data_IF_039018355165
#
_entry.id   IF_039018355165
#
_cell.length_a   1.000
_cell.length_b   1.000
_cell.length_c   1.000
_cell.angle_alpha   90.00
_cell.angle_beta   90.00
_cell.angle_gamma   90.00
#
_symmetry.space_group_name_H-M   'P 1'
#
loop_
_entity.id
_entity.type
_entity.pdbx_description
1 polymer ?
#
# COMPACT_ATOMS: atom_id res chain seq x y z
N UNK A 1 11.57 36.78 -11.59
CA UNK A 1 10.29 36.87 -12.33
C UNK A 1 9.30 35.57 -12.09
N UNK A 2 8.42 36.16 -10.78
CA UNK A 2 8.22 34.91 -9.68
C UNK A 2 6.62 34.17 -10.77
N UNK A 3 6.73 33.47 -11.16
CA UNK A 3 5.34 32.89 -11.96
C UNK A 3 4.25 32.85 -10.94
N UNK A 4 2.60 33.72 -11.18
CA UNK A 4 1.95 33.97 -10.36
C UNK A 4 1.41 32.51 -9.55
N UNK A 5 1.20 32.39 -8.45
CA UNK A 5 0.57 31.02 -8.30
C UNK A 5 -0.71 31.31 -8.70
N UNK A 6 -1.13 30.18 -9.41
CA UNK A 6 -2.73 29.89 -9.79
C UNK A 6 -3.53 29.62 -8.62
N UNK A 7 -4.61 30.13 -8.05
CA UNK A 7 -5.18 29.60 -7.22
C UNK A 7 -6.45 29.01 -7.66
N UNK A 8 -6.10 27.81 -7.27
CA UNK A 8 -7.11 26.68 -8.38
C UNK A 8 -8.80 26.76 -7.71
N UNK A 9 -9.71 26.90 -7.72
CA UNK A 9 -10.80 27.12 -7.43
C UNK A 9 -11.20 26.39 -6.50
N UNK A 10 -10.70 26.26 -4.97
CA UNK A 10 -11.41 25.03 -3.94
C UNK A 10 -10.01 25.19 -3.40
N UNK A 11 -9.40 25.55 -2.66
CA UNK A 11 -8.63 25.57 -0.86
C UNK A 11 -7.33 25.20 -1.19
N UNK A 12 -7.09 23.87 -2.20
CA UNK A 12 -6.09 23.15 -1.71
C UNK A 12 -4.77 23.53 -2.37
N UNK A 13 -3.45 24.19 -1.52
CA UNK A 13 -2.10 24.37 -2.00
C UNK A 13 -1.14 23.25 -2.07
N UNK A 14 -0.61 23.58 -3.22
CA UNK A 14 0.52 22.55 -3.83
C UNK A 14 1.44 22.80 -2.70
N UNK A 15 2.46 21.42 -2.89
CA UNK A 15 3.17 21.22 -2.09
C UNK A 15 4.38 21.89 -1.64
N UNK A 16 5.10 22.47 -0.73
CA UNK A 16 6.51 23.17 -0.80
C UNK A 16 7.12 22.49 -1.14
N UNK A 17 7.66 21.09 -0.63
CA UNK A 17 8.81 20.51 -0.56
C UNK A 17 8.70 19.27 -0.62
N UNK A 18 9.44 18.08 -1.14
CA UNK A 18 9.07 16.72 -0.84
C UNK A 18 9.10 16.19 0.49
N UNK A 19 8.94 16.53 1.70
CA UNK A 19 8.48 16.63 2.89
C UNK A 19 6.67 16.79 2.98
N UNK A 20 6.01 17.05 2.18
CA UNK A 20 5.01 17.37 2.20
C UNK A 20 3.66 16.49 1.53
N UNK A 21 4.69 14.97 1.29
CA UNK A 21 4.34 14.21 0.81
C UNK A 21 4.15 12.92 2.03
N UNK A 22 3.08 12.38 2.17
CA UNK A 22 2.75 11.16 3.41
C UNK A 22 2.43 9.75 2.55
N UNK A 23 2.02 9.49 1.31
CA UNK A 23 1.83 8.63 0.70
C UNK A 23 2.51 8.66 -0.52
N UNK A 24 3.10 7.32 -0.46
CA UNK A 24 3.82 6.80 -1.95
C UNK A 24 2.53 6.08 -2.41
N UNK A 25 2.64 6.24 -3.69
CA UNK A 25 1.91 4.69 -4.60
C UNK A 25 3.02 4.01 -5.40
N UNK A 26 3.28 2.48 -5.35
CA UNK A 26 4.13 1.85 -6.19
C UNK A 26 3.47 1.47 -7.02
N UNK A 27 4.06 0.88 -8.25
CA UNK A 27 2.98 0.05 -9.43
C UNK A 27 4.26 -0.44 -10.11
N UNK A 28 4.07 -2.09 -10.33
CA UNK A 28 4.87 -2.73 -11.16
C UNK A 28 4.73 -3.00 -12.43
N UNK A 29 3.59 -2.87 -13.09
CA UNK A 29 3.44 -2.66 -14.76
C UNK A 29 3.23 -1.52 -15.45
N UNK A 30 3.12 -0.82 -16.44
CA UNK A 30 2.94 0.31 -16.99
C UNK A 30 1.11 0.54 -16.68
N UNK A 31 0.46 -0.87 -17.37
CA UNK A 31 -1.26 -0.89 -17.10
C UNK A 31 -1.90 -0.28 -15.50
N UNK A 32 -0.74 -0.65 -14.27
CA UNK A 32 -0.62 -0.43 -12.98
C UNK A 32 -1.20 1.19 -13.40
N UNK A 33 0.23 1.63 -13.40
CA UNK A 33 0.89 3.10 -13.25
C UNK A 33 -0.37 3.89 -13.68
N UNK A 34 -0.80 3.48 -15.32
CA UNK A 34 -1.80 4.58 -16.09
C UNK A 34 -3.19 4.62 -15.24
N UNK A 35 -3.78 3.31 -14.72
CA UNK A 35 -4.79 3.11 -14.43
C UNK A 35 -4.67 4.03 -12.66
N UNK A 36 -3.74 4.10 -11.99
CA UNK A 36 -3.87 5.30 -10.64
C UNK A 36 -3.54 6.28 -11.20
N UNK A 37 -2.56 7.03 -12.57
CA UNK A 37 -2.59 7.87 -12.86
C UNK A 37 -4.02 8.93 -13.41
N UNK A 38 -4.82 8.41 -13.93
CA UNK A 38 -6.48 8.52 -14.61
C UNK A 38 -6.92 9.11 -13.22
N UNK A 39 -6.74 8.38 -11.75
CA UNK A 39 -7.52 8.82 -10.79
C UNK A 39 -6.73 9.96 -10.02
N UNK A 40 -5.60 10.49 -10.49
CA UNK A 40 -4.70 10.97 -9.93
C UNK A 40 -5.80 12.59 -10.25
N UNK A 41 -6.23 13.68 -9.08
CA UNK A 41 -7.29 15.10 -9.50
C UNK A 41 -6.26 15.91 -10.02
N UNK A 42 -4.81 16.19 -9.64
CA UNK A 42 -4.51 17.11 -10.09
C UNK A 42 -2.62 16.79 -9.73
N UNK A 43 -1.75 17.32 -10.97
CA UNK A 43 -0.79 16.80 -10.83
C UNK A 43 0.43 17.78 -10.54
N UNK A 44 1.07 17.60 -9.88
CA UNK A 44 2.29 18.59 -9.24
C UNK A 44 3.52 18.94 -10.07
N UNK A 45 3.57 17.76 -11.30
CA UNK A 45 5.18 17.77 -12.22
C UNK A 45 4.48 18.00 -13.72
N UNK A 46 3.29 18.50 -13.88
CA UNK A 46 2.78 19.12 -15.31
C UNK A 46 3.53 19.89 -16.62
N UNK A 47 4.51 20.50 -15.59
CA UNK A 47 5.48 21.57 -16.15
C UNK A 47 6.66 21.17 -15.52
N UNK A 48 6.98 19.88 -15.44
CA UNK A 48 8.46 19.41 -14.61
C UNK A 48 8.32 19.35 -13.38
N UNK A 49 9.52 18.66 -12.70
CA UNK A 49 9.69 17.82 -11.60
C UNK A 49 10.02 18.79 -10.85
N UNK A 50 9.28 19.75 -10.02
CA UNK A 50 10.12 20.74 -9.25
C UNK A 50 10.95 20.17 -7.96
N UNK A 51 9.93 19.08 -7.79
CA UNK A 51 10.48 18.50 -6.13
C UNK A 51 12.07 17.74 -5.96
N UNK A 52 12.03 16.79 -7.23
CA UNK A 52 13.77 15.93 -7.44
C UNK A 52 13.55 15.16 -6.80
N UNK A 53 14.74 14.32 -6.28
CA UNK A 53 15.00 13.02 -5.79
C UNK A 53 16.47 13.35 -4.79
N UNK A 54 16.93 12.63 -3.92
CA UNK A 54 18.05 12.66 -3.34
C UNK A 54 18.96 12.26 -4.35
N UNK A 55 20.73 12.91 -4.31
CA UNK A 55 21.35 12.26 -5.01
C UNK A 55 21.96 10.40 -4.94
N UNK A 56 21.62 9.87 -6.13
CA UNK A 56 22.03 8.62 -6.07
C UNK A 56 20.51 7.44 -6.34
N UNK A 57 19.19 8.52 -6.24
CA UNK A 57 17.75 7.66 -7.00
C UNK A 57 17.76 7.81 -8.22
N UNK A 58 17.51 6.51 -8.29
CA UNK A 58 17.52 6.49 -9.93
C UNK A 58 16.06 6.35 -10.09
N UNK A 59 14.61 6.80 -9.31
CA UNK A 59 13.65 6.14 -9.39
C UNK A 59 13.08 7.85 -10.07
N UNK A 60 12.14 7.25 -10.90
CA UNK A 60 11.36 8.81 -11.63
C UNK A 60 9.85 8.25 -11.11
N UNK A 61 9.58 9.81 -10.37
CA UNK A 61 8.56 10.08 -9.86
C UNK A 61 7.12 10.88 -10.52
N UNK A 62 6.32 10.51 -10.13
CA UNK A 62 5.02 11.09 -10.58
C UNK A 62 4.66 12.22 -9.80
N UNK A 63 4.19 12.83 -10.03
CA UNK A 63 3.37 13.92 -8.48
C UNK A 63 1.95 14.33 -8.38
N UNK A 64 1.32 14.12 -7.42
CA UNK A 64 0.09 14.81 -7.74
C UNK A 64 -0.66 14.93 -6.17
N UNK A 65 -2.05 15.03 -6.69
CA UNK A 65 -3.08 15.10 -5.37
C UNK A 65 -4.23 13.76 -5.69
N UNK A 66 -4.39 12.96 -4.84
CA UNK A 66 -5.53 12.05 -4.62
C UNK A 66 -6.52 12.10 -3.51
N UNK A 67 -7.62 12.65 -3.62
CA UNK A 67 -7.99 13.44 -2.57
C UNK A 67 -7.88 14.49 -1.89
N UNK A 68 -7.72 14.23 -0.71
CA UNK A 68 -7.36 15.34 0.31
C UNK A 68 -5.36 15.14 0.22
N UNK A 69 -4.56 14.03 -0.06
CA UNK A 69 -3.67 13.62 -0.11
C UNK A 69 -2.30 14.15 -1.40
N UNK A 70 -1.56 14.68 -0.66
CA UNK A 70 -0.63 14.74 -1.63
C UNK A 70 0.50 13.08 -2.27
N UNK A 71 0.60 12.97 -3.02
CA UNK A 71 1.00 11.57 -3.32
C UNK A 71 1.92 11.76 -4.03
N UNK A 72 3.28 10.66 -4.20
CA UNK A 72 4.21 10.35 -4.76
C UNK A 72 3.78 9.04 -5.47
N UNK A 73 3.96 8.89 -6.62
CA UNK A 73 3.96 7.54 -7.28
C UNK A 73 5.71 6.93 -8.02
N UNK A 74 5.62 5.90 -8.25
CA UNK A 74 7.02 5.28 -8.66
C UNK A 74 6.32 4.38 -9.18
N UNK A 75 6.53 3.97 -10.35
CA UNK A 75 6.23 2.64 -11.66
C UNK A 75 7.83 2.18 -11.33
N UNK A 76 7.66 0.67 -11.26
CA UNK A 76 9.19 -0.19 -11.10
C UNK A 76 9.39 -0.08 -12.96
N UNK A 77 10.84 -0.74 -13.15
CA UNK A 77 11.10 -0.78 -14.12
C UNK A 77 10.71 -2.17 -14.78
N UNK A 78 10.80 -3.12 -13.60
CA UNK A 78 10.46 -4.74 -14.10
C UNK A 78 9.86 -5.21 -12.38
N UNK A 79 8.83 -6.14 -12.63
CA UNK A 79 8.62 -6.71 -11.54
C UNK A 79 9.67 -7.57 -10.79
N UNK A 80 8.99 -7.69 -8.95
CA UNK A 80 10.44 -8.60 -8.40
C UNK A 80 10.80 -7.88 -7.15
N UNK A 81 10.86 -8.95 -6.17
CA UNK A 81 11.17 -7.93 -4.83
C UNK A 81 12.21 -7.50 -4.72
N UNK A 82 13.41 -7.51 -5.71
CA UNK A 82 14.32 -7.13 -5.16
C UNK A 82 14.89 -5.53 -5.69
N UNK A 83 13.90 -5.49 -6.77
CA UNK A 83 13.66 -4.24 -7.55
C UNK A 83 12.62 -3.08 -6.74
N UNK A 84 11.59 -3.39 -6.73
CA UNK A 84 10.88 -3.04 -5.50
C UNK A 84 11.12 -2.58 -4.21
N UNK A 85 11.83 -3.50 -3.18
CA UNK A 85 12.66 -3.02 -2.31
C UNK A 85 14.09 -1.86 -2.81
N UNK A 86 14.27 -2.05 -3.67
CA UNK A 86 15.63 -1.14 -4.33
C UNK A 86 14.58 0.38 -4.31
N UNK A 87 13.63 0.40 -5.55
CA UNK A 87 12.72 1.27 -5.31
C UNK A 87 12.03 2.01 -4.23
N UNK A 88 11.63 1.14 -3.51
CA UNK A 88 10.94 1.50 -1.70
C UNK A 88 12.04 2.57 -1.21
N UNK A 89 13.49 2.21 -0.99
CA UNK A 89 14.15 2.26 -0.32
C UNK A 89 14.77 3.81 -0.60
N UNK A 90 14.88 3.85 -1.68
CA UNK A 90 15.03 5.37 -2.46
C UNK A 90 13.92 6.13 -1.91
N UNK A 91 12.92 5.59 -2.60
CA UNK A 91 11.70 6.56 -2.17
C UNK A 91 11.83 6.82 -1.09
N UNK A 92 11.66 6.00 0.31
CA UNK A 92 12.09 6.87 1.17
C UNK A 92 13.33 7.59 1.75
N UNK A 93 14.05 7.08 1.36
CA UNK A 93 14.94 8.79 0.93
C UNK A 93 14.52 9.97 0.69
N UNK A 94 14.19 9.29 -0.23
CA UNK A 94 13.79 10.97 -2.15
C UNK A 94 12.19 11.62 -0.68
N UNK A 95 11.44 10.64 -0.07
CA UNK A 95 10.04 11.86 0.52
C UNK A 95 10.35 11.01 1.78
N UNK A 96 10.88 11.88 2.65
CA UNK A 96 11.31 11.34 4.25
C UNK A 96 9.63 11.67 4.86
N UNK A 97 8.66 12.06 4.92
CA UNK A 97 7.48 12.21 5.49
C UNK A 97 6.60 11.01 4.74
N UNK A 98 6.73 10.11 3.46
CA UNK A 98 6.26 8.81 3.51
C UNK A 98 5.80 8.23 4.88
N UNK A 99 4.59 8.14 5.33
CA UNK A 99 4.24 7.19 6.68
C UNK A 99 3.13 6.45 6.16
N UNK A 100 2.61 6.31 4.86
CA UNK A 100 2.34 5.18 4.08
C UNK A 100 2.59 4.71 2.57
N UNK A 101 3.12 3.51 2.24
CA UNK A 101 2.69 3.16 0.92
C UNK A 101 1.87 2.65 0.44
N UNK A 102 1.27 2.72 -0.75
CA UNK A 102 0.13 1.26 -1.28
C UNK A 102 1.18 0.74 -2.59
N UNK A 103 0.84 -0.32 -2.60
CA UNK A 103 1.32 -1.05 -3.08
C UNK A 103 0.27 -1.65 -4.57
N UNK A 104 0.25 -1.23 -5.58
CA UNK A 104 -1.21 -1.24 -6.41
C UNK A 104 -0.85 -1.63 -7.39
N UNK A 105 -1.47 -3.42 -7.75
CA UNK A 105 -0.83 -3.84 -9.13
C UNK A 105 -2.51 -4.92 -8.75
N UNK A 106 -1.71 -5.75 -9.87
CA UNK A 106 -2.84 -7.14 -10.45
C UNK A 106 -2.10 -8.42 -9.75
N UNK A 107 -2.67 -9.58 -9.13
CA UNK A 107 -2.47 -10.83 -8.60
C UNK A 107 -3.19 -11.79 -9.60
N UNK A 108 -2.84 -13.04 -9.04
CA UNK A 108 -3.31 -14.58 -9.15
C UNK A 108 -4.10 -14.59 -7.64
N UNK A 109 -4.87 -14.96 -7.71
CA UNK A 109 -5.99 -15.55 -6.99
C UNK A 109 -6.31 -16.84 -6.68
N UNK A 110 -6.05 -17.13 -5.45
CA UNK A 110 -6.91 -18.86 -4.48
C UNK A 110 -8.39 -18.88 -4.91
N UNK A 111 -8.99 -19.31 -5.76
CA UNK A 111 -10.40 -18.96 -6.10
C UNK A 111 -11.51 -19.04 -4.82
N UNK A 112 -10.95 -20.06 -3.83
CA UNK A 112 -12.16 -20.12 -3.11
C UNK A 112 -11.48 -20.04 -1.28
N UNK A 113 -11.83 -19.15 -0.62
CA UNK A 113 -11.33 -19.00 0.67
C UNK A 113 -12.16 -19.98 1.81
N UNK A 114 -11.83 -20.80 2.66
CA UNK A 114 -12.28 -20.83 4.08
C UNK A 114 -12.91 -19.59 4.90
N UNK A 115 -14.41 -19.30 5.24
CA UNK A 115 -14.66 -18.60 6.02
C UNK A 115 -15.39 -19.06 6.88
N UNK A 116 -15.70 -18.45 8.31
CA UNK A 116 -16.79 -19.82 9.25
C UNK A 116 -17.63 -19.48 9.14
N UNK A 117 -18.13 -18.91 8.17
CA UNK A 117 -19.93 -19.12 7.56
C UNK A 117 -19.76 -20.06 6.17
N UNK A 118 -18.49 -20.65 5.54
CA UNK A 118 -18.75 -21.23 4.60
C UNK A 118 -17.53 -20.68 3.31
N UNK A 119 -17.19 -21.18 2.45
CA UNK A 119 -16.69 -20.70 1.22
C UNK A 119 -16.68 -19.57 0.39
N UNK A 120 -15.76 -19.20 0.96
CA UNK A 120 -16.51 -17.37 -0.38
C UNK A 120 -15.21 -17.14 -1.61
N UNK A 121 -16.11 -17.91 -2.44
CA UNK A 121 -15.43 -17.43 -4.03
C UNK A 121 -14.68 -15.85 -4.18
N UNK A 122 -13.39 -15.91 -4.46
CA UNK A 122 -12.83 -14.99 -5.67
C UNK A 122 -13.01 -14.87 -7.10
N UNK A 123 -13.45 -14.00 -7.41
CA UNK A 123 -13.72 -13.27 -8.96
C UNK A 123 -12.55 -12.57 -9.56
N UNK A 124 -12.46 -13.16 -10.99
CA UNK A 124 -11.63 -12.25 -11.34
C UNK A 124 -12.09 -10.82 -11.67
N UNK A 125 -11.47 -9.75 -11.03
CA UNK A 125 -11.69 -8.30 -11.06
C UNK A 125 -12.22 -7.91 -9.69
N UNK A 126 -11.90 -9.06 -8.61
CA UNK A 126 -12.38 -8.92 -7.25
C UNK A 126 -10.88 -8.13 -7.08
N UNK A 127 -10.75 -7.56 -5.54
CA UNK A 127 -9.69 -6.70 -5.16
C UNK A 127 -9.08 -7.55 -3.23
N UNK A 128 -7.79 -7.81 -3.37
CA UNK A 128 -6.87 -8.52 -2.39
C UNK A 128 -6.83 -6.97 -1.43
N UNK A 129 -6.60 -7.22 -0.48
CA UNK A 129 -5.86 -5.71 0.31
C UNK A 129 -5.50 -6.88 1.20
N UNK A 130 -3.71 -6.92 1.11
CA UNK A 130 -3.33 -7.54 2.67
C UNK A 130 -3.70 -6.98 3.64
N UNK A 131 -3.52 -7.89 4.89
CA UNK A 131 -3.71 -8.02 6.40
C UNK A 131 -2.02 -8.79 6.53
N UNK A 132 -1.53 -9.15 5.77
CA UNK A 132 0.05 -10.26 6.11
C UNK A 132 0.27 -10.04 4.82
N UNK A 133 1.66 -9.79 4.78
CA UNK A 133 2.79 -10.48 3.19
C UNK A 133 3.62 -11.96 3.89
N UNK A 134 3.24 -13.07 3.20
CA UNK A 134 4.33 -13.93 3.40
C UNK A 134 5.04 -14.14 1.76
N UNK A 135 6.46 -14.40 2.45
CA UNK A 135 7.04 -14.60 1.74
C UNK A 135 7.46 -16.32 1.58
N UNK A 136 6.85 -16.56 0.51
CA UNK A 136 6.74 -17.90 0.23
C UNK A 136 8.10 -18.80 -0.56
N UNK A 137 8.86 -18.56 -0.85
CA UNK A 137 10.30 -19.05 -1.94
C UNK A 137 11.39 -19.03 -1.35
N UNK A 138 11.56 -18.34 -0.13
CA UNK A 138 12.99 -18.26 -0.07
C UNK A 138 13.05 -19.66 1.63
N UNK A 139 12.22 -18.55 2.77
CA UNK A 139 11.82 -19.67 3.85
C UNK A 139 10.04 -19.26 3.82
N UNK A 140 9.18 -19.82 4.82
CA UNK A 140 7.95 -19.40 4.50
C UNK A 140 8.15 -19.00 5.89
N UNK A 141 8.52 -17.22 5.40
CA UNK A 141 8.70 -15.73 6.34
C UNK A 141 7.21 -14.76 6.44
N UNK A 142 6.99 -15.10 7.31
CA UNK A 142 5.76 -13.83 7.29
C UNK A 142 6.35 -12.47 7.92
N UNK A 143 6.04 -11.48 7.22
CA UNK A 143 6.96 -10.17 7.57
C UNK A 143 6.53 -9.62 8.70
N UNK A 144 6.19 -10.23 9.65
CA UNK A 144 5.51 -9.35 10.86
C UNK A 144 4.17 -8.74 10.75
N UNK A 145 3.77 -8.23 11.62
CA UNK A 145 2.18 -7.85 11.53
C UNK A 145 2.46 -5.94 11.15
N UNK A 146 1.59 -5.75 10.43
CA UNK A 146 1.85 -4.46 9.61
C UNK A 146 1.82 -3.14 10.80
N UNK A 147 2.06 -2.32 11.23
CA UNK A 147 2.25 -0.91 12.03
C UNK A 147 0.78 -0.74 12.26
N UNK A 148 0.65 0.15 13.62
CA UNK A 148 -0.32 0.29 14.15
C UNK A 148 -1.47 0.82 13.65
N UNK A 149 -1.00 2.14 13.00
CA UNK A 149 -2.35 3.11 11.88
C UNK A 149 -2.21 1.83 10.73
N UNK A 150 -1.52 1.53 9.89
CA UNK A 150 -2.46 0.48 8.97
C UNK A 150 -3.42 -0.70 9.56
N UNK A 151 -3.19 -1.05 10.74
CA UNK A 151 -3.94 -2.14 11.07
C UNK A 151 -5.14 -1.34 11.95
N UNK A 152 -5.19 0.11 12.66
CA UNK A 152 -6.53 0.73 12.43
C UNK A 152 -7.43 0.78 11.20
N UNK A 153 -6.76 0.82 10.00
CA UNK A 153 -6.95 1.40 8.73
C UNK A 153 -7.66 0.12 8.62
N UNK A 154 -6.84 -0.95 8.62
CA UNK A 154 -7.47 -2.80 7.82
C UNK A 154 -8.54 -3.03 8.96
N UNK A 155 -8.78 -2.57 10.12
CA UNK A 155 -10.11 -2.91 11.46
C UNK A 155 -11.13 -2.18 10.84
N UNK A 156 -11.09 -0.78 10.03
CA UNK A 156 -11.99 -0.23 9.44
C UNK A 156 -12.74 -0.72 8.84
N UNK A 157 -11.74 -0.79 7.47
CA UNK A 157 -11.76 -1.70 6.17
C UNK A 157 -12.77 -2.71 6.51
N UNK A 158 -12.62 -3.72 7.61
CA UNK A 158 -13.57 -4.84 7.96
C UNK A 158 -14.77 -4.55 8.80
N UNK A 159 -15.00 -3.45 9.17
CA UNK A 159 -16.55 -3.25 8.54
C UNK A 159 -17.61 -3.24 8.09
N UNK A 160 -18.47 -3.76 8.54
CA UNK A 160 -19.63 -4.16 7.13
C UNK A 160 -20.22 -2.51 6.57
N UNK A 161 -20.21 -1.58 7.04
CA UNK A 161 -20.79 -0.41 6.53
C UNK A 161 -19.07 0.41 5.78
N UNK A 162 -18.58 -0.01 6.58
CA UNK A 162 -17.02 0.77 6.02
C UNK A 162 -16.66 0.03 4.11
N UNK A 163 -17.03 -1.68 4.74
CA UNK A 163 -17.06 -2.28 3.30
C UNK A 163 -17.57 -1.80 2.31
N UNK A 164 -19.21 -1.60 2.64
CA UNK A 164 -20.36 -1.55 1.34
C UNK A 164 -20.09 0.28 1.11
N UNK A 165 -19.23 0.84 1.59
CA UNK A 165 -19.14 2.70 1.61
C UNK A 165 -17.71 2.61 0.39
N UNK A 166 -16.68 1.53 0.60
CA UNK A 166 -15.23 1.49 -0.24
C UNK A 166 -15.87 1.24 -1.35
N UNK A 167 -16.55 0.11 -1.26
CA UNK A 167 -16.79 -1.27 -2.69
C UNK A 167 -17.89 0.70 -3.48
N UNK A 168 -18.97 0.98 -3.21
CA UNK A 168 -19.80 1.83 -3.76
C UNK A 168 -18.51 3.28 -4.30
N UNK A 169 -17.74 3.44 -3.78
CA UNK A 169 -16.80 4.83 -4.17
C UNK A 169 -15.95 4.06 -5.05
N UNK A 170 -15.64 2.61 -4.76
CA UNK A 170 -14.20 2.45 -5.84
C UNK A 170 -14.98 1.78 -7.36
N UNK A 171 -16.62 1.57 -7.16
CA UNK A 171 -17.17 1.40 -8.50
C UNK A 171 -17.43 2.56 -8.87
N UNK A 172 -17.87 4.18 -8.25
CA UNK A 172 -17.53 5.17 -8.80
C UNK A 172 -16.00 5.65 -9.58
N UNK A 173 -15.27 5.52 -8.77
CA UNK A 173 -13.94 5.68 -9.40
C UNK A 173 -13.46 4.76 -10.97
N UNK A 174 -14.10 3.98 -10.75
CA UNK A 174 -13.48 2.10 -11.90
C UNK A 174 -14.20 3.36 -13.20
N UNK A 175 -16.11 3.63 -12.64
CA UNK A 175 -16.87 4.29 -14.04
C UNK A 175 -15.83 5.30 -14.33
N UNK A 176 -15.07 6.39 -13.36
CA UNK A 176 -14.44 7.71 -14.11
C UNK A 176 -13.21 7.16 -14.76
N UNK A 177 -12.64 6.17 -14.16
CA UNK A 177 -11.12 5.20 -15.45
C UNK A 177 -11.79 5.13 -16.91
N UNK A 178 -12.82 4.15 -16.70
CA UNK A 178 -13.56 3.64 -17.99
C UNK A 178 -14.10 4.97 -18.77
N UNK A 179 -14.82 5.72 -18.08
CA UNK A 179 -15.20 7.00 -19.22
C UNK A 179 -14.25 7.97 -19.24
N UNK A 180 -12.87 7.93 -18.88
CA UNK A 180 -11.87 8.78 -19.33
C UNK A 180 -10.84 8.08 -20.32
N UNK A 181 -11.15 6.73 -20.50
CA UNK A 181 -10.41 6.15 -20.97
C UNK A 181 -11.28 5.89 -22.77
N UNK A 182 -11.98 5.46 -22.34
CA UNK A 182 -13.40 5.51 -23.66
C UNK A 182 -13.14 7.02 -24.33
N UNK A 183 -13.12 8.51 -23.82
CA UNK A 183 -13.12 9.46 -24.35
C UNK A 183 -11.83 9.68 -24.73
N UNK A 184 -10.62 9.26 -24.55
CA UNK A 184 -9.43 8.99 -25.30
C UNK A 184 -9.31 8.47 -26.32
N UNK A 185 -9.78 7.19 -26.46
CA UNK A 185 -9.51 6.03 -27.12
C UNK A 185 -10.74 6.41 -29.03
N UNK A 186 -11.66 7.54 -28.35
CA UNK A 186 -12.23 8.06 -29.72
C UNK A 186 -11.98 9.63 -30.54
N UNK A 187 -10.87 9.97 -28.94
CA UNK A 187 -10.11 11.30 -29.84
C UNK A 187 -8.62 11.17 -30.35
N UNK A 188 -7.85 10.19 -29.84
CA UNK A 188 -6.72 10.03 -30.04
C UNK A 188 -6.46 8.53 -30.69
N UNK A 189 -6.85 7.85 -31.89
CA UNK A 189 -6.93 6.78 -32.63
C UNK A 189 -4.76 6.05 -32.45
N UNK A 190 -4.12 6.97 -32.61
CA UNK A 190 -2.45 7.11 -32.45
C UNK A 190 -1.94 6.77 -31.87
N UNK A 191 -2.63 6.69 -30.14
CA UNK A 191 -2.03 6.36 -28.46
C UNK A 191 -2.56 5.09 -28.15
N UNK A 192 -2.09 4.29 -28.03
CA UNK A 192 -2.46 3.25 -27.70
C UNK A 192 -3.13 3.10 -25.94
N UNK A 193 -3.69 3.70 -25.79
CA UNK A 193 -4.43 3.81 -24.30
C UNK A 193 -4.60 1.73 -23.51
N UNK A 194 -4.86 1.57 -22.44
CA UNK A 194 -5.25 0.74 -21.76
C UNK A 194 -6.74 0.82 -22.28
N UNK A 195 -7.12 -0.38 -22.33
CA UNK A 195 -9.08 -0.79 -22.24
C UNK A 195 -9.00 -1.31 -21.01
N UNK A 196 -10.14 -0.68 -19.75
CA UNK A 196 -9.95 -1.07 -18.73
C UNK A 196 -11.74 -1.36 -18.76
N UNK A 197 -12.32 -1.61 -19.57
CA UNK A 197 -13.83 -2.36 -19.92
C UNK A 197 -13.74 -3.69 -19.07
N UNK A 198 -14.99 -3.55 -18.09
CA UNK A 198 -15.13 -4.95 -17.33
C UNK A 198 -15.52 -5.98 -18.57
N UNK A 199 -14.11 -7.70 -19.07
CA UNK A 199 -14.21 -8.47 -19.75
C UNK A 199 -15.77 -9.27 -19.79
N UNK A 200 -16.40 -8.92 -18.85
CA UNK A 200 -17.60 -9.92 -18.24
C UNK A 200 -17.88 -11.30 -17.80
N UNK A 201 -18.93 -12.08 -17.11
CA UNK A 201 -19.00 -12.38 -16.31
C UNK A 201 -18.61 -14.01 -16.82
N UNK A 202 -19.07 -13.74 -18.38
CA UNK A 202 -18.53 -15.67 -19.09
C UNK A 202 -17.18 -15.50 -19.25
N UNK A 203 -16.26 -14.54 -18.97
CA UNK A 203 -14.82 -14.63 -19.27
C UNK A 203 -14.29 -14.48 -17.72
N UNK A 204 -15.04 -14.96 -16.82
CA UNK A 204 -14.12 -15.52 -15.71
C UNK A 204 -14.05 -17.34 -15.77
N UNK A 205 -13.45 -17.52 -16.02
CA UNK A 205 -13.27 -18.83 -16.69
C UNK A 205 -12.12 -19.49 -15.50
N UNK A 206 -12.89 -20.25 -14.40
CA UNK A 206 -12.00 -21.09 -13.77
C UNK A 206 -12.24 -22.92 -13.79
N UNK A 207 -10.97 -23.44 -13.91
CA UNK A 207 -10.69 -24.76 -14.74
C UNK A 207 -10.65 -25.42 -13.52
N UNK A 208 -10.78 -26.66 -13.35
CA UNK A 208 -10.20 -27.32 -12.08
C UNK A 208 -8.68 -27.78 -12.01
N UNK A 209 -8.26 -27.49 -10.41
CA UNK A 209 -6.91 -27.17 -10.19
C UNK A 209 -6.18 -28.14 -10.71
N UNK A 210 -6.32 -29.47 -11.27
CA UNK A 210 -5.58 -30.58 -11.66
C UNK A 210 -5.38 -30.38 -13.69
N UNK A 211 -6.33 -30.06 -14.18
CA UNK A 211 -6.30 -30.11 -15.47
C UNK A 211 -5.55 -29.16 -16.06
N UNK A 212 -5.06 -29.94 -17.09
CA UNK A 212 -3.30 -29.39 -17.46
C UNK A 212 -3.39 -28.23 -18.89
N UNK A 213 -3.14 -27.50 -18.84
CA UNK A 213 -3.03 -26.63 -20.25
C UNK A 213 -2.07 -26.67 -21.22
N UNK A 214 -2.36 -27.45 -21.78
CA UNK A 214 -1.62 -28.57 -23.33
C UNK A 214 -2.14 -28.44 -24.03
N UNK A 215 -1.00 -28.48 -25.45
CA UNK A 215 -1.77 -29.06 -27.02
C UNK A 215 -2.64 -30.54 -26.44
N UNK A 216 -3.24 -30.14 -27.98
CA UNK A 216 -4.86 -30.81 -27.74
C UNK A 216 -4.20 -32.21 -28.31
N UNK A 217 -5.05 -33.78 -28.50
CA UNK A 217 -4.83 -34.55 -29.03
C UNK A 217 -4.28 -34.29 -30.40
N UNK A 218 -3.10 -34.69 -31.31
CA UNK A 218 -2.67 -34.60 -32.44
C UNK A 218 -2.21 -33.77 -33.16
N UNK A 219 -2.43 -32.48 -32.16
CA UNK A 219 -0.88 -31.64 -32.55
C UNK A 219 0.54 -31.88 -32.99
N UNK A 220 0.80 -32.95 -32.99
CA UNK A 220 2.49 -32.94 -32.87
C UNK A 220 3.40 -33.06 -32.19
N UNK A 221 3.47 -32.58 -30.81
CA UNK A 221 3.79 -32.52 -30.02
C UNK A 221 4.23 -33.57 -28.95
N UNK A 222 5.30 -34.02 -28.94
CA UNK A 222 5.48 -35.30 -28.85
C UNK A 222 5.69 -35.02 -27.03
N UNK A 223 6.38 -33.54 -26.80
CA UNK A 223 5.95 -33.26 -24.63
C UNK A 223 4.30 -33.47 -24.39
N UNK A 224 3.44 -33.01 -24.99
CA UNK A 224 1.89 -32.49 -24.47
C UNK A 224 1.50 -34.10 -24.68
N UNK A 225 1.47 -34.75 -25.88
CA UNK A 225 0.79 -36.10 -25.71
C UNK A 225 1.04 -36.74 -25.07
N UNK A 226 2.37 -37.12 -24.26
CA UNK A 226 2.81 -37.73 -22.99
C UNK A 226 2.13 -37.22 -21.85
N UNK A 227 1.90 -36.36 -21.77
CA UNK A 227 1.20 -35.51 -20.47
C UNK A 227 -0.29 -36.02 -20.02
N UNK A 228 -0.20 -37.43 -19.00
CA UNK A 228 -1.52 -37.95 -18.87
C UNK A 228 -2.07 -37.33 -17.29
N UNK A 229 -1.36 -36.68 -17.43
CA UNK A 229 -1.77 -36.18 -15.20
C UNK A 229 -1.00 -34.66 -15.07
N UNK A 230 -0.59 -34.94 -13.74
CA UNK A 230 -0.49 -33.15 -13.29
C UNK A 230 1.02 -33.44 -12.83
N UNK A 231 1.66 -34.44 -12.64
CA UNK A 231 3.23 -35.19 -12.97
C UNK A 231 3.83 -35.14 -14.08
N UNK A 232 3.40 -34.90 -15.22
CA UNK A 232 3.82 -34.86 -16.72
C UNK A 232 4.05 -33.56 -16.86
N UNK A 233 4.86 -33.34 -17.50
CA UNK A 233 5.85 -31.89 -18.36
C UNK A 233 4.37 -31.39 -19.48
N UNK A 234 4.07 -30.15 -19.14
CA UNK A 234 3.66 -29.76 -20.69
C UNK A 234 4.88 -28.76 -21.31
N UNK A 235 5.04 -28.85 -22.74
CA UNK A 235 6.22 -27.89 -23.28
C UNK A 235 5.62 -26.79 -23.64
N UNK A 236 6.99 -26.19 -23.26
CA UNK A 236 7.02 -24.76 -22.33
C UNK A 236 6.01 -23.67 -23.66
N UNK A 237 6.12 -24.20 -24.76
CA UNK A 237 5.08 -22.92 -25.88
C UNK A 237 4.01 -22.97 -25.07
N UNK A 238 3.19 -23.92 -24.65
CA UNK A 238 1.65 -23.71 -24.18
C UNK A 238 1.82 -22.78 -22.84
N UNK A 239 2.65 -22.24 -22.59
CA UNK A 239 2.61 -21.24 -21.75
C UNK A 239 2.78 -20.08 -21.80
N UNK A 240 2.68 -19.87 -23.58
CA UNK A 240 2.23 -18.29 -24.27
C UNK A 240 1.29 -18.60 -24.84
N UNK A 241 0.52 -19.72 -25.14
CA UNK A 241 -1.46 -19.64 -25.66
C UNK A 241 -2.30 -19.24 -24.49
N UNK A 242 -3.11 -18.85 -24.94
CA UNK A 242 -4.49 -18.66 -24.17
C UNK A 242 -4.81 -20.20 -24.92
N UNK A 243 -6.33 -20.42 -23.43
CA UNK A 243 -7.03 -21.30 -23.34
C UNK A 243 -7.67 -21.64 -24.67
N UNK A 244 -8.02 -20.20 -25.30
CA UNK A 244 -9.05 -20.84 -26.52
C UNK A 244 -7.83 -20.99 -27.79
N UNK A 245 -6.61 -20.56 -27.93
CA UNK A 245 -5.64 -20.92 -28.98
C UNK A 245 -5.34 -22.80 -28.81
N UNK A 246 -5.26 -23.06 -27.33
CA UNK A 246 -5.18 -24.30 -27.11
C UNK A 246 -6.55 -25.39 -26.92
N UNK A 247 -7.95 -24.65 -27.21
CA UNK A 247 -8.83 -25.97 -27.49
C UNK A 247 -9.05 -26.17 -25.74
N UNK A 248 -8.93 -25.86 -24.72
CA UNK A 248 -9.04 -26.07 -23.29
C UNK A 248 -10.85 -26.61 -22.97
N UNK A 249 -10.82 -27.72 -22.37
CA UNK A 249 -11.85 -28.71 -22.84
C UNK A 249 -12.96 -28.19 -21.78
N UNK A 250 -14.03 -27.14 -22.05
CA UNK A 250 -14.89 -26.94 -21.22
C UNK A 250 -15.62 -27.33 -20.43
N UNK A 251 -15.74 -28.86 -20.28
CA UNK A 251 -16.01 -29.78 -19.26
C UNK A 251 -15.43 -29.54 -17.66
N UNK A 252 -14.21 -29.28 -17.73
CA UNK A 252 -13.53 -29.08 -16.26
C UNK A 252 -13.30 -27.83 -16.21
N UNK A 253 -14.36 -26.73 -16.64
CA UNK A 253 -14.71 -25.62 -16.15
C UNK A 253 -15.48 -26.07 -14.83
N UNK A 254 -15.07 -25.26 -14.02
CA UNK A 254 -16.07 -24.86 -11.99
C UNK A 254 -16.94 -24.06 -12.58
N UNK A 255 -18.49 -24.33 -12.30
CA UNK A 255 -19.56 -23.70 -12.18
C UNK A 255 -19.41 -23.01 -11.25
N UNK A 256 -19.49 -21.21 -11.39
CA UNK A 256 -19.18 -20.09 -10.46
C UNK A 256 -21.14 -19.29 -10.47
N UNK A 257 -21.91 -20.33 -9.45
CA UNK A 257 -23.32 -20.01 -9.14
C UNK A 257 -22.94 -18.46 -9.17
N UNK A 258 -22.69 -17.61 -7.94
CA UNK A 258 -22.68 -16.09 -8.02
C UNK A 258 -22.26 -15.20 -9.28
N UNK A 259 -21.72 -15.70 -10.15
CA UNK A 259 -21.61 -15.07 -11.16
C UNK A 259 -22.50 -14.96 -12.54
N UNK A 260 -24.00 -15.79 -12.00
CA UNK A 260 -25.03 -16.55 -12.93
C UNK A 260 -26.34 -15.28 -12.43
N UNK A 261 -25.90 -14.69 -11.61
CA UNK A 261 -27.19 -13.89 -10.82
C UNK A 261 -28.06 -12.45 -11.83
N UNK A 262 -28.78 -12.86 -12.44
CA UNK A 262 -29.48 -11.59 -13.15
C UNK A 262 -29.59 -10.60 -12.92
N UNK A 263 -29.29 -9.59 -13.52
CA UNK A 263 -29.70 -8.24 -12.53
C UNK A 263 -31.54 -7.88 -12.82
N UNK A 264 -31.88 -8.88 -11.65
CA UNK A 264 -33.66 -8.86 -11.06
C UNK A 264 -33.72 -7.73 -9.81
N UNK A 265 -32.96 -7.30 -9.31
CA UNK A 265 -32.62 -6.65 -8.08
C UNK A 265 -32.60 -5.70 -8.20
N UNK A 266 -33.44 -4.57 -8.52
CA UNK A 266 -33.15 -2.86 -8.85
C UNK A 266 -32.16 -2.41 -7.62
N UNK A 267 -31.48 -3.31 -6.62
CA UNK A 267 -30.68 -2.52 -5.96
C UNK A 267 -29.21 -3.46 -5.44
N UNK A 268 -28.90 -4.22 -6.61
CA UNK A 268 -27.63 -4.66 -6.72
C UNK A 268 -26.60 -3.75 -7.72
N UNK A 269 -25.74 -3.45 -7.26
CA UNK A 269 -24.55 -3.12 -8.39
C UNK A 269 -24.39 -4.30 -9.79
N UNK A 270 -25.10 -3.94 -10.10
CA UNK A 270 -24.94 -4.72 -11.98
C UNK A 270 -23.65 -5.44 -12.20
N UNK A 271 -23.56 -6.60 -12.92
CA UNK A 271 -22.53 -7.76 -12.91
C UNK A 271 -21.15 -6.69 -13.38
N UNK A 272 -20.12 -7.03 -12.68
CA UNK A 272 -18.93 -6.02 -12.96
C UNK A 272 -18.85 -4.81 -11.67
N UNK A 273 -19.71 -4.79 -10.57
CA UNK A 273 -18.85 -4.27 -9.05
C UNK A 273 -17.77 -4.92 -8.61
N UNK A 274 -17.31 -3.81 -8.12
CA UNK A 274 -15.65 -4.33 -7.05
C UNK A 274 -16.22 -4.79 -5.98
N UNK A 275 -15.67 -6.44 -6.03
CA UNK A 275 -15.81 -6.54 -4.30
C UNK A 275 -14.32 -6.72 -3.61
N UNK A 276 -13.94 -6.33 -2.56
CA UNK A 276 -12.55 -6.62 -1.82
C UNK A 276 -12.61 -7.43 -1.07
N UNK A 277 -11.65 -8.19 -0.49
CA UNK A 277 -11.06 -9.19 0.28
C UNK A 277 -10.11 -8.43 1.05
N UNK A 278 -10.22 -9.20 2.33
CA UNK A 278 -8.61 -8.38 3.29
C UNK A 278 -8.27 -10.17 3.85
N UNK A 279 -7.05 -10.12 3.25
CA UNK A 279 -6.24 -11.51 3.84
C UNK A 279 -4.88 -11.94 3.49
N UNK A 280 -4.14 -12.22 3.89
CA UNK A 280 -2.71 -12.53 3.59
C UNK A 280 -2.69 -13.18 1.96
N UNK A 281 -1.36 -12.33 1.49
CA UNK A 281 -1.34 -12.09 0.16
C UNK A 281 0.43 -12.85 0.02
N UNK A 282 0.92 -13.75 -0.64
CA UNK A 282 2.16 -14.22 -0.72
C UNK A 282 2.40 -13.51 -1.93
N UNK A 283 4.53 -13.54 -1.16
CA UNK A 283 4.94 -12.98 -2.20
C UNK A 283 6.17 -13.68 -2.69
N UNK A 284 6.68 -13.58 -4.28
CA UNK A 284 7.62 -14.63 -4.68
C UNK A 284 8.29 -13.99 -5.87
N UNK A 285 9.23 -14.56 -6.22
CA UNK A 285 9.88 -13.89 -7.94
C UNK A 285 9.78 -14.67 -8.85
N UNK A 286 9.16 -15.84 -8.76
CA UNK A 286 8.20 -17.01 -9.71
C UNK A 286 6.56 -16.52 -9.88
N UNK A 287 6.14 -16.51 -11.06
CA UNK A 287 4.90 -16.73 -11.36
C UNK A 287 4.16 -18.25 -11.06
N UNK A 288 3.47 -18.12 -10.25
CA UNK A 288 2.34 -19.24 -10.06
C UNK A 288 1.85 -19.34 -10.96
N UNK A 289 1.87 -20.84 -11.73
CA UNK A 289 1.41 -21.39 -12.88
C UNK A 289 0.60 -23.14 -12.71
N UNK A 290 0.44 -23.62 -11.77
CA UNK A 290 -0.23 -24.60 -11.98
C UNK A 290 -1.45 -24.68 -10.01
N UNK A 291 -2.02 -24.83 -10.75
CA UNK A 291 -3.33 -24.84 -10.11
C UNK A 291 -3.43 -25.59 -8.43
N UNK A 292 -2.76 -27.16 -8.64
CA UNK A 292 -2.58 -27.78 -7.23
C UNK A 292 -1.16 -27.10 -6.62
N UNK A 293 -0.33 -26.78 -7.17
CA UNK A 293 0.91 -26.17 -6.48
C UNK A 293 0.44 -24.66 -5.93
N UNK A 294 -0.35 -23.62 -6.31
CA UNK A 294 -0.93 -22.43 -5.82
C UNK A 294 -1.95 -23.42 -4.76
N UNK A 295 -2.72 -24.41 -4.88
CA UNK A 295 -3.89 -25.19 -3.42
C UNK A 295 -2.49 -25.17 -2.45
N UNK A 296 -1.52 -25.84 -2.59
CA UNK A 296 -0.63 -26.41 -2.00
C UNK A 296 -0.11 -25.49 -0.85
N UNK A 297 0.48 -24.43 -1.78
CA UNK A 297 1.09 -23.08 -1.16
C UNK A 297 0.20 -22.42 -0.30
N UNK A 298 -1.05 -22.13 -0.53
CA UNK A 298 -2.12 -21.69 -0.09
C UNK A 298 -3.05 -22.18 0.96
N UNK A 299 -2.74 -23.52 1.44
CA UNK A 299 -3.23 -24.31 2.43
C UNK A 299 -1.82 -24.14 3.72
N UNK A 300 -0.38 -24.19 3.17
CA UNK A 300 0.41 -24.16 3.96
C UNK A 300 0.68 -22.73 4.72
N UNK A 301 0.81 -21.90 3.68
CA UNK A 301 0.83 -20.27 4.19
C UNK A 301 -0.31 -19.45 4.69
N UNK A 302 -1.56 -20.05 4.56
CA UNK A 302 -2.92 -19.41 4.92
C UNK A 302 -3.06 -18.29 3.54
N UNK A 303 -2.07 -18.07 2.66
CA UNK A 303 -2.59 -16.74 1.88
C UNK A 303 -3.92 -17.14 0.80
N UNK A 304 -4.12 -15.77 0.14
CA UNK A 304 -5.39 -16.02 -0.81
C UNK A 304 -5.25 -15.44 -1.85
N UNK A 305 -3.74 -14.62 -1.90
CA UNK A 305 -3.40 -14.31 -3.59
C UNK A 305 -1.78 -14.51 -3.77
N UNK A 306 -1.60 -14.29 -4.67
CA UNK A 306 0.08 -14.32 -5.40
C UNK A 306 0.34 -12.94 -6.32
N UNK A 307 1.63 -12.29 -5.53
CA UNK A 307 1.93 -10.99 -6.38
C UNK A 307 3.76 -11.41 -6.02
N UNK A 308 4.36 -10.10 -6.63
CA UNK A 308 5.55 -10.42 -6.84
C UNK A 308 7.01 -9.71 -6.61
N UNK A 309 5.78 -8.12 -5.45
CA UNK A 309 6.79 -7.49 -4.60
C UNK A 309 6.95 -7.03 -3.33
N UNK A 310 5.54 -7.23 -3.17
CA UNK A 310 5.00 -6.71 -1.78
C UNK A 310 6.10 -6.90 -0.44
N UNK A 311 6.64 -8.43 -0.67
CA UNK A 311 7.83 -8.39 0.48
C UNK A 311 8.94 -7.21 0.42
N UNK A 312 9.51 -6.82 -0.77
CA UNK A 312 10.68 -5.86 -0.78
C UNK A 312 10.48 -5.04 -0.63
N UNK A 313 9.10 -4.30 -0.41
CA UNK A 313 8.58 -2.79 -0.31
C UNK A 313 8.33 -3.12 1.08
N UNK A 314 7.44 -4.37 1.76
CA UNK A 314 7.04 -4.14 3.05
C UNK A 314 8.45 -3.83 4.22
N UNK A 315 9.65 -4.55 3.75
CA UNK A 315 10.84 -4.40 4.72
C UNK A 315 11.58 -2.97 4.52
N UNK A 316 10.58 -2.06 3.07
CA UNK A 316 11.42 -0.57 3.77
C UNK A 316 10.25 0.51 3.79
N UNK A 317 9.34 0.37 3.56
CA UNK A 317 8.34 0.99 4.05
C UNK A 317 6.86 0.68 5.19
N UNK A 318 6.36 1.57 5.45
CA UNK A 318 5.08 0.91 5.91
C UNK A 318 3.96 0.89 4.87
N UNK A 319 3.27 -0.39 4.08
CA UNK A 319 2.49 -0.74 3.04
C UNK A 319 1.47 -1.42 3.39
N UNK A 320 0.20 -1.50 2.36
CA UNK A 320 -1.07 -2.20 2.26
C UNK A 320 -0.61 -2.26 0.81
N UNK A 321 -0.84 -3.46 0.64
CA UNK A 321 -0.69 -4.48 -0.66
C UNK A 321 -2.52 -4.58 -1.44
N UNK A 322 -2.45 -3.62 -2.62
CA UNK A 322 -4.20 -3.69 -3.11
C UNK A 322 -3.74 -3.92 -4.43
N UNK A 323 -4.06 -5.65 -4.73
CA UNK A 323 -4.08 -6.01 -5.95
C UNK A 323 -5.53 -7.14 -6.44
N UNK A 324 -5.79 -6.16 -7.66
CA UNK A 324 -6.82 -6.86 -8.29
C UNK A 324 -6.43 -8.26 -8.97
N UNK A 325 -7.53 -9.24 -9.01
CA UNK A 325 -7.51 -10.49 -9.68
C UNK A 325 -7.52 -10.61 -10.67
N UNK A 326 -6.46 -10.89 -11.86
CA UNK A 326 -6.51 -11.34 -13.11
C UNK A 326 -6.72 -12.43 -13.53
N UNK A 327 -5.87 -13.67 -13.45
CA UNK A 327 -6.12 -14.89 -13.02
C UNK A 327 -6.31 -15.32 -11.63
N UNK A 328 -6.20 -16.66 -11.69
CA UNK A 328 -6.34 -17.61 -10.71
C UNK A 328 -4.84 -18.40 -10.25
N UNK A 329 -3.79 -17.89 -10.73
CA UNK A 329 -2.51 -18.58 -9.98
C UNK A 329 -2.18 -19.42 -10.36
N UNK A 330 -2.96 -19.86 -11.67
CA UNK A 330 -2.46 -21.42 -12.63
C UNK A 330 -1.81 -21.38 -14.11
N UNK A 331 -2.34 -22.57 -14.74
CA UNK A 331 -1.65 -22.41 -15.87
C UNK A 331 -2.47 -21.67 -17.16
N UNK A 332 -4.17 -21.46 -16.62
CA UNK A 332 -4.83 -20.81 -17.51
C UNK A 332 -4.97 -19.46 -17.46
N UNK A 333 -3.73 -18.84 -17.93
CA UNK A 333 -3.70 -17.27 -17.81
C UNK A 333 -4.61 -16.62 -18.76
N UNK A 334 -5.37 -15.16 -17.95
CA UNK A 334 -6.03 -14.50 -18.73
C UNK A 334 -5.31 -12.81 -18.98
N UNK A 335 -5.02 -12.86 -19.94
CA UNK A 335 -4.18 -11.31 -19.96
C UNK A 335 -5.50 -10.61 -20.22
N UNK A 336 -6.96 -10.80 -20.69
CA UNK A 336 -8.08 -9.70 -20.72
C UNK A 336 -8.59 -9.35 -19.28
N UNK A 337 -7.80 -9.50 -18.37
CA UNK A 337 -8.78 -9.73 -16.99
C UNK A 337 -7.33 -8.24 -16.73
N UNK A 338 -5.75 -8.45 -17.28
CA UNK A 338 -5.03 -7.24 -16.39
C UNK A 338 -5.26 -5.83 -16.19
N UNK A 339 -5.94 -5.39 -17.13
CA UNK A 339 -6.54 -3.97 -17.53
C UNK A 339 -7.46 -3.74 -16.27
N UNK A 340 -8.64 -4.32 -16.63
CA UNK A 340 -9.41 -4.19 -15.61
C UNK A 340 -9.41 -4.58 -14.09
N UNK A 341 -8.66 -5.68 -13.95
CA UNK A 341 -8.30 -5.77 -12.36
C UNK A 341 -7.11 -5.03 -11.95
N UNK A 342 -6.45 -3.87 -12.96
CA UNK A 342 -5.49 -2.99 -12.51
C UNK A 342 -6.61 -1.82 -12.23
N UNK A 343 -7.37 -1.42 -12.82
CA UNK A 343 -8.57 -0.65 -12.47
C UNK A 343 -9.40 -0.58 -11.48
N UNK A 344 -9.67 -1.91 -11.06
CA UNK A 344 -10.67 -2.54 -9.76
C UNK A 344 -9.56 -2.07 -8.58
N UNK A 345 -8.55 -2.38 -8.19
CA UNK A 345 -7.22 -2.23 -7.47
C UNK A 345 -6.82 -0.71 -7.65
N UNK A 346 -6.83 0.07 -8.80
CA UNK A 346 -6.54 1.54 -8.30
C UNK A 346 -7.58 2.17 -8.10
N UNK A 347 -9.00 2.26 -8.16
CA UNK A 347 -10.06 2.38 -7.77
C UNK A 347 -10.32 2.11 -6.05
N UNK A 348 -10.08 1.01 -5.50
CA UNK A 348 -10.18 0.71 -4.01
C UNK A 348 -8.76 1.18 -3.48
N UNK A 349 -8.18 1.36 -3.85
CA UNK A 349 -6.54 2.07 -3.57
C UNK A 349 -6.81 3.48 -3.00
N UNK A 350 -7.50 4.36 -4.25
CA UNK A 350 -8.21 5.42 -3.98
C UNK A 350 -9.67 5.75 -2.93
N UNK A 351 -10.58 4.88 -2.90
CA UNK A 351 -11.32 4.61 -2.14
C UNK A 351 -11.14 4.76 -0.54
N UNK A 352 -10.04 4.25 -0.16
CA UNK A 352 -9.20 3.49 1.40
C UNK A 352 -8.62 4.99 1.59
N UNK A 353 -7.80 5.58 0.38
CA UNK A 353 -7.24 7.06 0.82
C UNK A 353 -8.42 8.09 1.41
N UNK A 354 -9.37 8.20 0.94
CA UNK A 354 -10.63 8.89 0.97
C UNK A 354 -10.69 8.59 3.00
N UNK A 355 -10.41 8.10 3.19
CA UNK A 355 -10.15 7.39 4.71
C UNK A 355 -9.15 8.12 5.32
N UNK A 356 -7.92 7.65 4.43
CA UNK A 356 -6.14 8.19 5.35
C UNK A 356 -6.75 9.85 5.66
N UNK A 357 -6.93 9.92 6.98
CA UNK A 357 -6.90 11.51 7.70
C UNK A 357 -5.30 12.00 7.32
N UNK A 358 -5.03 12.72 6.96
CA UNK A 358 -3.95 12.88 6.64
C UNK A 358 -3.42 13.90 8.25
N UNK A 359 -2.10 13.44 8.50
CA UNK A 359 -2.00 14.24 10.22
C UNK A 359 -1.70 15.82 9.94
N UNK A 360 -2.67 16.58 10.76
CA UNK A 360 -2.45 17.97 10.56
C UNK A 360 -1.40 18.41 11.10
N UNK A 361 -0.53 19.03 10.26
CA UNK A 361 0.54 19.82 10.76
C UNK A 361 0.38 20.95 11.96
N UNK A 362 0.37 20.80 13.03
CA UNK A 362 0.80 22.34 13.71
C UNK A 362 1.53 23.04 13.20
N UNK A 363 1.35 23.88 12.58
CA UNK A 363 2.41 25.08 12.07
C UNK A 363 2.92 25.66 13.22
N UNK A 364 4.17 25.51 14.08
CA UNK A 364 4.92 26.40 14.91
C UNK A 364 4.94 27.58 14.25
N UNK A 365 3.45 28.26 13.57
CA UNK A 365 3.55 29.88 13.16
C UNK A 365 2.52 30.54 13.85
N UNK A 366 2.53 30.55 14.88
CA UNK A 366 1.61 31.53 16.12
C UNK A 366 2.02 31.36 17.73
N UNK A 367 3.49 31.68 17.53
CA UNK A 367 3.86 32.74 18.85
C UNK A 367 4.50 33.65 18.24
N UNK A 368 4.25 34.83 17.43
CA UNK A 368 5.12 35.74 17.71
C UNK A 368 4.17 36.72 19.00
N UNK A 369 4.49 36.69 20.65
CA UNK A 369 4.84 37.47 21.46
C UNK A 369 5.92 38.10 21.55
N UNK A 370 6.72 38.43 20.27
CA UNK A 370 7.60 39.77 21.25
C UNK A 370 8.32 39.88 22.52
N UNK A 371 9.85 39.31 22.35
CA UNK A 371 10.81 39.28 23.27
C UNK A 371 11.34 40.08 23.86
N UNK A 372 10.76 41.19 23.57
CA UNK A 372 11.21 42.75 24.23
C UNK A 372 10.19 43.10 25.66
N UNK A 373 9.15 42.37 26.05
CA UNK A 373 8.70 43.04 27.22
C UNK A 373 8.40 41.64 28.53
N UNK A 374 9.02 40.68 28.36
CA UNK A 374 9.83 39.66 29.55
C UNK A 374 10.58 40.77 30.26
N UNK A 375 10.27 41.13 31.15
CA UNK A 375 11.22 41.64 32.41
C UNK A 375 11.91 40.64 32.76
N UNK A 376 13.46 40.43 32.45
CA UNK A 376 14.26 39.09 32.75
C UNK A 376 14.39 39.66 34.47
N UNK A 377 13.95 38.08 35.02
CA UNK A 377 14.34 38.01 36.73
C UNK A 377 16.31 38.52 36.69
N UNK A 378 16.28 39.44 37.39
CA UNK A 378 17.99 39.45 37.83
C UNK A 378 18.22 38.56 38.50
N UNK A 379 19.07 37.68 37.87
CA UNK A 379 20.31 36.35 38.49
C UNK A 379 21.39 36.70 39.13
N UNK A 380 20.60 36.70 40.71
CA UNK A 380 21.93 37.25 41.92
C UNK A 380 23.27 36.24 41.27
N UNK A 381 23.89 37.03 41.26
CA UNK A 381 25.56 36.46 40.98
C UNK A 381 25.81 35.71 42.61
N UNK A 382 25.64 34.62 42.65
CA UNK A 382 26.04 33.87 43.40
C UNK A 382 25.33 32.70 43.80
N UNK A 383 26.20 31.76 42.90
CA UNK A 383 26.19 29.92 43.45
C UNK A 383 26.90 29.16 42.50
N UNK A 384 28.27 29.18 41.94
CA UNK A 384 28.98 28.39 42.04
C UNK A 384 28.94 26.90 42.54
N UNK A 385 29.05 25.47 41.99
CA UNK A 385 28.64 24.15 42.31
C UNK A 385 30.03 24.12 43.74
N UNK A 386 29.95 23.62 44.66
CA UNK A 386 30.98 23.43 45.55
C UNK A 386 30.37 21.75 45.71
N UNK A 387 31.82 21.14 45.40
CA UNK A 387 32.29 19.72 45.29
C UNK A 387 32.23 19.56 47.01
N UNK A 388 31.05 18.61 47.65
CA UNK A 388 31.96 18.28 49.11
C UNK A 388 33.19 16.89 48.68
N UNK A 389 33.53 16.41 49.83
CA UNK A 389 34.57 15.92 50.30
C UNK A 389 34.47 13.96 50.01
N UNK A 390 33.08 13.69 49.54
CA UNK A 390 32.61 12.63 49.08
C UNK A 390 32.14 12.44 47.88
N UNK A 391 32.93 13.55 46.91
CA UNK A 391 33.19 13.42 45.15
C UNK A 391 31.35 13.49 44.98
N UNK A 392 30.58 14.35 45.54
CA UNK A 392 29.07 14.40 45.38
C UNK A 392 28.87 15.78 45.11
N UNK A 393 28.41 16.17 44.06
CA UNK A 393 28.05 17.26 43.80
C UNK A 393 26.31 17.90 44.14
N UNK A 394 26.48 18.91 45.03
CA UNK A 394 24.65 19.23 45.12
C UNK A 394 24.48 20.36 45.10
N UNK A 395 23.13 20.57 44.53
CA UNK A 395 22.55 21.97 44.12
C UNK A 395 21.50 22.12 44.39
N UNK A 396 21.39 23.13 45.37
CA UNK A 396 19.51 23.58 45.89
C UNK A 396 18.95 24.26 44.89
N UNK A 397 17.75 23.88 44.49
CA UNK A 397 17.71 24.53 43.42
C UNK A 397 15.73 25.36 44.32
N UNK A 398 16.09 26.48 44.59
CA UNK A 398 14.37 27.05 45.63
C UNK A 398 13.58 26.90 44.48
N UNK A 399 12.24 26.49 44.93
CA UNK A 399 11.59 26.88 43.57
C UNK A 399 10.72 27.66 44.43
N UNK A 400 9.93 28.85 43.74
CA UNK A 400 9.48 29.91 44.22
C UNK A 400 7.52 29.35 43.40
N UNK A 401 6.55 28.60 43.97
CA UNK A 401 5.48 28.94 44.15
C UNK A 401 4.83 28.91 42.56
N UNK A 402 5.11 28.09 41.98
CA UNK A 402 3.91 28.23 40.47
C UNK A 402 2.97 26.73 40.72
N UNK A 403 1.74 27.15 40.79
CA UNK A 403 0.95 25.67 41.33
C UNK A 403 1.10 24.74 40.22
N UNK A 404 1.62 23.28 40.80
CA UNK A 404 1.74 22.17 39.71
C UNK A 404 0.55 21.84 39.45
N UNK A 405 0.42 22.00 37.65
CA UNK A 405 -0.37 21.04 36.95
C UNK A 405 0.88 20.31 36.12
N UNK A 406 -0.11 18.98 36.50
CA UNK A 406 0.51 17.54 35.95
C UNK A 406 1.13 17.45 34.07
N UNK A 407 2.38 18.52 34.49
CA UNK A 407 3.37 18.07 32.88
C UNK A 407 4.39 17.93 33.56
N UNK A 408 5.21 16.94 32.74
CA UNK A 408 6.56 16.70 32.66
C UNK A 408 7.17 18.10 32.71
N UNK A 409 7.95 18.39 34.02
CA UNK A 409 8.65 19.77 33.65
C UNK A 409 10.39 19.46 33.34
N UNK A 410 10.77 19.68 32.22
CA UNK A 410 12.35 19.32 31.96
C UNK A 410 13.11 20.37 32.54
N UNK A 411 13.76 19.75 33.54
CA UNK A 411 15.38 20.43 33.68
C UNK A 411 16.61 20.07 33.09
N UNK A 412 16.64 21.57 32.39
CA UNK A 412 18.43 21.47 31.77
C UNK A 412 19.45 21.93 32.47
N UNK A 413 20.13 21.20 32.61
CA UNK A 413 21.23 21.48 33.30
C UNK A 413 22.91 21.77 31.89
N UNK A 414 23.23 23.40 32.24
CA UNK A 414 24.35 23.63 31.33
C UNK A 414 25.63 22.83 31.84
N UNK A 415 26.19 21.60 31.57
CA UNK A 415 27.06 20.92 32.13
C UNK A 415 27.26 19.99 31.41
N UNK A 416 28.29 19.12 30.90
CA UNK A 416 28.51 17.61 30.20
C UNK A 416 29.17 16.95 31.16
N UNK A 417 28.34 16.22 31.72
CA UNK A 417 28.33 15.01 32.43
C UNK A 417 28.62 13.98 31.44
N UNK A 418 28.92 13.22 31.50
CA UNK A 418 29.30 11.65 30.67
C UNK A 418 28.97 10.28 31.71
N UNK A 419 27.74 9.93 31.65
CA UNK A 419 27.86 8.64 31.94
C UNK A 419 27.12 7.86 33.23
N UNK A 420 26.42 8.68 33.90
CA UNK A 420 25.39 8.48 34.95
C UNK A 420 23.91 8.59 34.93
N UNK A 421 22.87 7.81 35.22
CA UNK A 421 21.76 7.60 35.49
C UNK A 421 21.01 8.56 36.88
N UNK A 422 20.21 9.51 36.76
CA UNK A 422 19.71 10.39 37.16
C UNK A 422 18.45 9.69 38.41
N UNK A 423 18.57 9.18 39.00
CA UNK A 423 17.62 8.38 40.47
C UNK A 423 16.87 10.26 41.30
N UNK A 424 15.98 10.42 41.22
CA UNK A 424 14.82 11.34 42.33
C UNK A 424 14.65 10.66 43.63
N UNK A 425 15.26 11.37 44.24
CA UNK A 425 15.03 10.73 45.85
C UNK A 425 13.77 10.90 46.41
N UNK A 426 13.00 10.53 47.71
CA UNK A 426 11.75 10.90 48.02
C UNK A 426 11.34 12.01 48.66
N UNK A 427 10.36 12.92 48.09
CA UNK A 427 10.11 14.58 48.55
C UNK A 427 10.12 14.53 50.31
N UNK A 428 10.76 15.07 50.33
CA UNK A 428 11.09 16.08 51.46
C UNK A 428 9.92 16.87 52.00
N UNK A 429 9.33 16.93 53.15
CA UNK A 429 8.29 18.20 53.75
C UNK A 429 8.87 19.61 53.55
N UNK A 430 9.02 20.23 52.86
CA UNK A 430 9.75 21.45 52.78
C UNK A 430 10.07 21.93 51.53
N UNK A 431 9.93 21.41 50.58
CA UNK A 431 9.82 21.89 48.57
C UNK A 431 10.66 21.69 48.30
N UNK A 432 11.84 20.54 48.76
CA UNK A 432 12.97 20.19 47.97
C UNK A 432 13.06 18.82 47.78
N UNK A 433 13.93 18.77 46.76
CA UNK A 433 14.19 17.88 45.88
C UNK A 433 15.19 17.43 45.93
N UNK A 434 16.11 16.42 46.60
CA UNK A 434 17.10 15.91 46.04
C UNK A 434 17.71 14.71 45.34
N UNK A 435 18.49 15.25 44.37
CA UNK A 435 18.44 14.13 43.29
C UNK A 435 20.14 13.76 43.42
N UNK A 436 20.24 12.84 43.06
CA UNK A 436 21.45 12.10 43.40
C UNK A 436 22.28 11.11 42.01
N UNK A 437 23.16 11.54 41.65
CA UNK A 437 24.11 10.78 40.60
C UNK A 437 24.61 9.93 41.69
N UNK A 438 24.56 8.36 40.40
CA UNK A 438 25.19 6.87 40.79
C UNK A 438 26.17 6.54 40.16
#
# INVERSE_FOLDING_TARGET
>A
MDAPLIQHPGGFTRPNGRSDFEVAIICALTLEFDAVCLLIDEFWDEYGDRYGKVQGDHNIYTTGRMGTCNVVVVQLPNMGKALAASAAASLRSSYPQVSLALLVGVCGAVPFIRHESGMNAISLGDVIISNIVVQYDTALDSLGRPNKMIRNILAHLSGTIAHEQIEQRANSFLEDIQRKTRKKARGNRRRGYADYQYPGAANDRLFHSGYQHKHGSGSGCMICEKCHGDKDPTCLETLKLSCEELGCDSSYLIQREHLQSTPDDSDSDGPGGIYYHIGAIGSGDAVIRSGKHRDQIAAEAGVIAFEMEGAGVWDELPCIVIKGVCDYADSHKNKGWQNYAAATAASVAKAIMGRYIATVRVSESSQVSDPSRVSSPSWGSDSSPSLGADGVGRQVIQWDGGKAGSGVGAVRFNGNVSGSKLVAGPYSSGGTMDFRFA
#
